data_IF_664198268643
#
_entry.id   IF_664198268643
#
_cell.length_a   1.000
_cell.length_b   1.000
_cell.length_c   1.000
_cell.angle_alpha   90.00
_cell.angle_beta   90.00
_cell.angle_gamma   90.00
#
_symmetry.space_group_name_H-M   'P 1'
#
loop_
_entity.id
_entity.type
_entity.pdbx_description
1 polymer ?
#
# COMPACT_ATOMS: atom_id res chain seq x y z
N UNK A 1 13.26 -24.09 -0.54
CA UNK A 1 11.65 -23.33 -0.29
C UNK A 1 12.88 -22.36 -1.93
N UNK A 2 11.70 -21.48 -2.92
CA UNK A 2 12.25 -20.83 -3.96
C UNK A 2 12.64 -19.43 -3.46
N UNK A 3 13.32 -19.09 -4.07
CA UNK A 3 14.47 -17.79 -3.85
C UNK A 3 13.41 -16.31 -3.57
N UNK A 4 11.96 -16.63 -4.15
CA UNK A 4 11.50 -15.37 -3.57
C UNK A 4 10.20 -15.72 -2.37
N UNK A 5 10.66 -16.57 -1.75
CA UNK A 5 9.51 -16.98 -0.44
C UNK A 5 9.93 -16.33 0.61
N UNK A 6 9.26 -15.89 1.21
CA UNK A 6 8.77 -14.69 2.42
C UNK A 6 8.11 -14.76 3.59
N UNK A 7 7.49 -14.27 4.36
CA UNK A 7 6.37 -14.00 5.17
C UNK A 7 6.41 -12.65 5.89
N UNK A 8 4.90 -12.64 6.34
CA UNK A 8 4.28 -11.66 6.90
C UNK A 8 4.27 -12.02 8.70
N UNK A 9 5.46 -11.93 9.22
CA UNK A 9 5.16 -12.31 10.58
C UNK A 9 5.31 -14.46 10.23
N UNK A 10 4.47 -14.60 10.92
CA UNK A 10 3.78 -16.47 10.62
C UNK A 10 3.43 -16.49 9.28
N UNK A 11 2.82 -15.52 8.93
CA UNK A 11 1.77 -16.00 7.68
C UNK A 11 2.92 -16.02 6.31
N UNK A 12 3.12 -16.91 5.52
CA UNK A 12 3.68 -17.38 4.52
C UNK A 12 3.20 -17.02 3.39
N UNK A 13 4.10 -16.19 2.50
CA UNK A 13 3.99 -16.12 1.04
C UNK A 13 5.27 -16.77 0.37
N UNK A 14 4.42 -17.03 -1.21
CA UNK A 14 5.58 -17.49 -2.53
C UNK A 14 5.96 -16.98 -2.74
N UNK A 15 5.88 -15.46 -3.21
CA UNK A 15 6.69 -14.39 -3.07
C UNK A 15 6.49 -13.03 -2.72
N UNK A 16 7.03 -12.31 -2.26
CA UNK A 16 6.25 -10.92 -2.10
C UNK A 16 5.85 -10.40 -2.37
N UNK A 17 5.04 -10.11 -4.22
CA UNK A 17 4.19 -8.81 -4.57
C UNK A 17 2.52 -9.59 -4.08
N UNK A 18 1.93 -8.73 -3.93
CA UNK A 18 0.40 -8.67 -3.41
C UNK A 18 -0.29 -7.65 -4.18
N UNK A 19 -1.21 -8.23 -5.07
CA UNK A 19 -2.47 -7.28 -5.93
C UNK A 19 -3.27 -6.75 -4.81
N UNK A 20 -2.87 -4.94 -4.77
CA UNK A 20 -3.39 -4.42 -3.95
C UNK A 20 -4.83 -3.86 -4.04
N UNK A 21 -5.79 -3.63 -2.85
CA UNK A 21 -7.18 -3.12 -3.50
C UNK A 21 -7.31 -2.05 -4.02
N UNK A 22 -7.83 -1.75 -5.09
CA UNK A 22 -8.78 -1.76 -6.12
C UNK A 22 -9.54 -1.86 -7.18
N UNK A 23 -9.83 -0.59 -8.09
CA UNK A 23 -10.73 -1.50 -9.05
C UNK A 23 -10.27 -2.44 -9.52
N UNK A 24 -8.73 -3.46 -10.45
CA UNK A 24 -8.89 -4.19 -10.52
C UNK A 24 -9.13 -5.54 -9.84
N UNK A 25 -9.62 -5.46 -8.46
CA UNK A 25 -9.35 -6.87 -8.39
C UNK A 25 -11.45 -6.02 -7.48
N UNK A 26 -11.87 -5.85 -8.18
CA UNK A 26 -13.59 -5.54 -7.51
C UNK A 26 -14.36 -6.74 -8.09
N UNK A 27 -13.83 -7.72 -8.77
CA UNK A 27 -14.53 -8.72 -9.52
C UNK A 27 -13.68 -10.17 -9.23
N UNK A 28 -14.63 -11.29 -9.16
CA UNK A 28 -13.99 -12.55 -9.01
C UNK A 28 -13.00 -12.86 -10.02
N UNK A 29 -13.66 -12.18 -11.39
CA UNK A 29 -12.87 -12.40 -12.66
C UNK A 29 -11.18 -11.55 -12.30
N UNK A 30 -11.29 -10.26 -11.78
CA UNK A 30 -10.32 -9.81 -11.81
C UNK A 30 -8.98 -10.25 -10.58
N UNK A 31 -9.76 -10.77 -9.51
CA UNK A 31 -8.66 -11.55 -8.20
C UNK A 31 -8.42 -12.53 -9.02
N UNK A 32 -9.18 -13.90 -9.64
CA UNK A 32 -8.60 -14.72 -10.19
C UNK A 32 -7.37 -14.28 -11.28
N UNK A 33 -7.35 -13.23 -11.86
CA UNK A 33 -6.31 -12.71 -12.90
C UNK A 33 -5.10 -12.32 -12.30
N UNK A 34 -5.45 -12.05 -11.20
CA UNK A 34 -4.23 -10.83 -10.30
C UNK A 34 -3.66 -12.52 -9.87
N UNK A 35 -4.26 -13.47 -9.45
CA UNK A 35 -3.68 -14.62 -8.89
C UNK A 35 -3.03 -15.81 -10.05
N UNK A 36 -3.35 -15.17 -11.41
CA UNK A 36 -2.94 -16.22 -12.21
C UNK A 36 -1.78 -15.41 -12.36
N UNK A 37 -1.48 -14.31 -12.60
CA UNK A 37 -0.35 -13.76 -13.08
C UNK A 37 0.67 -13.59 -11.84
N UNK A 38 0.37 -14.22 -10.84
CA UNK A 38 1.80 -15.00 -9.80
C UNK A 38 1.46 -14.39 -8.71
N UNK A 39 0.60 -13.16 -8.27
CA UNK A 39 0.45 -12.57 -6.95
C UNK A 39 0.59 -13.51 -5.76
N UNK A 40 1.09 -13.38 -5.03
CA UNK A 40 0.98 -13.92 -4.12
C UNK A 40 0.42 -13.80 -3.07
N UNK A 41 -0.71 -12.97 -3.04
CA UNK A 41 -1.90 -12.83 -2.54
C UNK A 41 -2.74 -11.53 -3.30
N UNK A 42 -4.24 -11.18 -2.80
CA UNK A 42 -4.74 -10.11 -3.25
C UNK A 42 -5.73 -9.51 -2.49
N UNK A 43 -5.49 -8.33 -2.41
CA UNK A 43 -6.43 -7.42 -1.24
C UNK A 43 -7.39 -7.27 -2.48
N UNK A 44 -8.73 -7.62 -1.53
CA UNK A 44 -10.47 -7.23 -2.53
C UNK A 44 -10.57 -5.79 -2.17
N UNK A 45 -11.08 -5.55 -3.19
CA UNK A 45 -11.87 -3.76 -3.26
C UNK A 45 -12.33 -3.54 -2.42
N UNK A 46 -12.20 -2.78 -1.05
CA UNK A 46 -12.50 -2.51 0.09
C UNK A 46 -14.34 -2.44 0.18
N UNK A 47 -14.50 -3.24 0.98
CA UNK A 47 -16.07 -2.23 1.75
C UNK A 47 -16.54 -1.17 2.76
N UNK A 48 -17.19 -0.96 2.85
CA UNK A 48 -17.94 0.39 3.95
C UNK A 48 -18.47 -0.16 4.77
N UNK A 49 -19.53 -0.04 5.72
CA UNK A 49 -20.51 0.07 6.89
C UNK A 49 -21.45 0.63 5.88
N UNK A 50 -21.41 1.82 5.67
CA UNK A 50 -22.45 2.41 5.07
C UNK A 50 -22.70 2.61 3.71
N UNK A 51 -24.24 2.13 3.40
CA UNK A 51 -24.63 2.09 1.94
C UNK A 51 -24.16 3.93 1.05
N UNK A 52 -24.04 4.51 1.62
CA UNK A 52 -24.00 5.96 0.99
C UNK A 52 -22.53 5.79 0.35
N UNK A 53 -21.45 5.35 0.59
CA UNK A 53 -20.45 4.97 0.41
C UNK A 53 -19.98 3.81 -0.38
N UNK A 54 -20.67 2.96 -0.69
CA UNK A 54 -20.94 2.25 -2.31
C UNK A 54 -21.22 3.10 -3.62
N UNK A 55 -22.08 4.52 -3.37
CA UNK A 55 -22.74 5.21 -4.49
C UNK A 55 -21.26 6.34 -4.92
N UNK A 56 -20.14 6.22 -4.46
CA UNK A 56 -18.91 7.14 -4.42
C UNK A 56 -18.12 6.16 -5.57
N UNK A 57 -18.68 4.75 -6.13
CA UNK A 57 -17.71 4.68 -7.04
C UNK A 57 -18.84 5.13 -8.24
N UNK A 58 -19.81 5.52 -8.25
CA UNK A 58 -20.46 6.00 -9.55
C UNK A 58 -20.04 7.68 -10.02
N UNK A 59 -19.64 8.03 -8.94
CA UNK A 59 -18.20 9.34 -9.18
C UNK A 59 -16.88 9.06 -9.36
N UNK A 60 -16.14 7.80 -9.33
CA UNK A 60 -15.13 7.57 -9.30
C UNK A 60 -14.50 8.31 -11.11
N UNK A 61 -13.16 8.75 -11.07
CA UNK A 61 -12.42 9.14 -12.31
C UNK A 61 -10.79 9.34 -12.02
N UNK A 62 -10.36 9.01 -13.26
CA UNK A 62 -9.02 8.57 -13.01
C UNK A 62 -8.11 9.54 -14.51
N UNK A 63 -7.39 9.49 -14.05
CA UNK A 63 -6.30 10.06 -14.65
C UNK A 63 -4.61 9.62 -14.56
N UNK A 64 -4.12 9.38 -15.69
CA UNK A 64 -2.75 8.75 -15.92
C UNK A 64 -1.91 10.24 -15.98
N UNK A 65 -1.18 10.53 -15.23
CA UNK A 65 0.10 11.81 -14.88
C UNK A 65 1.47 11.15 -15.56
N UNK A 66 2.38 12.22 -16.15
CA UNK A 66 3.83 11.95 -16.67
C UNK A 66 4.56 12.34 -15.33
N UNK A 67 5.89 12.69 -15.79
CA UNK A 67 6.85 13.02 -15.03
C UNK A 67 7.00 14.62 -14.48
N UNK A 68 6.32 15.39 -15.50
CA UNK A 68 5.67 16.72 -15.01
C UNK A 68 4.76 17.10 -14.12
N UNK A 69 3.74 16.11 -14.43
CA UNK A 69 2.20 15.95 -13.47
C UNK A 69 1.27 16.09 -14.38
N UNK A 70 1.46 15.77 -15.45
CA UNK A 70 0.78 16.65 -16.97
C UNK A 70 -0.48 15.37 -16.87
N UNK A 71 -1.92 15.51 -17.28
CA UNK A 71 -2.47 14.47 -17.52
C UNK A 71 -1.44 13.73 -19.45
N UNK A 72 -1.87 12.38 -19.40
CA UNK A 72 -1.46 11.78 -20.41
C UNK A 72 -1.74 10.54 -20.42
N UNK A 73 -1.58 10.25 -21.92
CA UNK A 73 -1.89 8.58 -21.92
C UNK A 73 -0.71 7.48 -22.63
N UNK A 74 -0.62 6.47 -22.26
CA UNK A 74 0.39 5.50 -22.71
C UNK A 74 1.90 5.53 -22.09
N UNK A 75 2.64 5.08 -22.88
CA UNK A 75 3.92 4.91 -22.28
C UNK A 75 4.91 5.85 -21.23
N UNK A 76 4.33 7.45 -21.49
CA UNK A 76 4.92 8.26 -20.55
C UNK A 76 4.08 8.46 -19.57
N UNK A 77 2.91 7.76 -19.23
CA UNK A 77 2.60 7.64 -17.77
C UNK A 77 3.02 6.99 -16.58
N UNK A 78 3.59 7.84 -15.24
CA UNK A 78 4.50 7.17 -14.54
C UNK A 78 3.48 7.64 -13.17
N UNK A 79 2.50 7.69 -12.89
CA UNK A 79 1.64 8.30 -12.10
C UNK A 79 0.56 7.55 -11.97
N UNK A 80 -0.95 7.73 -11.32
CA UNK A 80 -1.93 7.42 -11.15
C UNK A 80 -2.90 8.46 -10.16
N UNK A 81 -3.45 9.16 -11.18
CA UNK A 81 -4.46 10.55 -10.04
C UNK A 81 -5.78 9.90 -9.90
N UNK A 82 -6.86 9.73 -9.03
CA UNK A 82 -7.76 9.22 -9.18
C UNK A 82 -8.56 9.56 -7.87
N UNK A 83 -9.82 9.49 -8.03
CA UNK A 83 -10.78 9.35 -7.36
C UNK A 83 -11.51 8.23 -7.55
N UNK A 84 -10.98 7.29 -6.64
CA UNK A 84 -11.40 5.68 -6.70
C UNK A 84 -13.33 5.91 -5.28
N UNK A 85 -13.42 4.48 -5.56
CA UNK A 85 -14.63 4.37 -4.59
C UNK A 85 -14.41 2.89 -4.38
N UNK A 86 -15.70 2.32 -3.37
CA UNK A 86 -15.52 1.45 -3.04
C UNK A 86 -16.41 0.30 -3.46
N UNK A 87 -16.71 -0.69 -3.18
CA UNK A 87 -17.66 -2.36 -3.72
C UNK A 87 -18.87 -1.86 -3.26
N UNK A 88 -19.18 -1.76 -4.56
CA UNK A 88 -21.18 -1.66 -4.82
C UNK A 88 -22.22 -3.19 -4.10
N UNK A 89 -21.57 -4.09 -3.99
CA UNK A 89 -21.92 -5.49 -3.60
C UNK A 89 -22.15 -5.32 -2.08
N UNK A 90 -23.47 -6.28 -1.21
CA UNK A 90 -23.59 -6.34 0.02
C UNK A 90 -22.08 -6.94 0.19
N UNK A 91 -22.20 -6.20 1.52
CA UNK A 91 -20.84 -6.79 2.35
C UNK A 91 -20.88 -8.45 2.26
N UNK A 92 -22.04 -8.63 2.81
CA UNK A 92 -21.64 -10.41 3.34
C UNK A 92 -21.32 -11.52 2.33
N UNK A 93 -22.66 -10.90 0.89
CA UNK A 93 -22.34 -11.30 -0.65
C UNK A 93 -21.35 -11.29 -0.95
N UNK A 94 -19.92 -9.94 -0.80
CA UNK A 94 -18.73 -9.98 -1.34
C UNK A 94 -17.92 -10.97 -0.31
N UNK A 95 -17.99 -11.01 0.89
CA UNK A 95 -17.42 -12.11 1.66
C UNK A 95 -17.58 -13.13 1.39
N UNK A 96 -18.34 -14.14 1.50
CA UNK A 96 -18.67 -14.97 1.24
C UNK A 96 -17.82 -15.03 -0.24
N UNK A 97 -18.22 -14.54 -1.47
CA UNK A 97 -17.34 -14.78 -2.37
C UNK A 97 -15.83 -14.76 -2.44
N UNK A 98 -15.07 -13.98 -1.77
CA UNK A 98 -13.83 -13.54 -1.63
C UNK A 98 -13.28 -14.84 -0.98
N UNK A 99 -14.14 -15.33 0.34
CA UNK A 99 -13.75 -16.77 0.81
C UNK A 99 -13.79 -17.33 0.51
N UNK A 100 -14.28 -18.02 -1.00
CA UNK A 100 -14.33 -18.99 -1.86
C UNK A 100 -12.67 -18.70 -2.25
N UNK A 101 -12.82 -17.43 -3.14
CA UNK A 101 -11.60 -18.03 -3.54
C UNK A 101 -10.07 -17.72 -2.82
N UNK A 102 -10.35 -17.28 -1.30
CA UNK A 102 -9.09 -17.61 -0.34
C UNK A 102 -8.80 -18.85 -0.24
N UNK A 103 -10.21 -19.92 -0.48
CA UNK A 103 -9.74 -21.31 -0.38
C UNK A 103 -9.42 -22.00 -1.44
N UNK A 104 -9.28 -21.58 -2.39
CA UNK A 104 -8.72 -21.75 -4.14
C UNK A 104 -7.58 -21.56 -4.18
N UNK A 105 -7.10 -20.28 -3.86
CA UNK A 105 -5.88 -19.38 -3.76
C UNK A 105 -5.10 -20.45 -2.75
N UNK A 106 -5.50 -20.56 -1.30
CA UNK A 106 -5.04 -21.28 -0.03
C UNK A 106 -4.26 -22.94 -0.61
N UNK A 107 -4.73 -23.08 -1.62
CA UNK A 107 -4.06 -24.93 -2.54
C UNK A 107 -3.46 -24.51 -3.48
N UNK A 108 -2.69 -23.25 -3.69
CA UNK A 108 -1.46 -22.90 -4.52
C UNK A 108 -1.05 -22.32 -3.90
N UNK A 109 -0.55 -21.85 -2.08
CA UNK A 109 0.14 -21.28 -1.61
C UNK A 109 -0.23 -19.88 -1.59
N UNK A 110 -1.61 -18.85 -1.94
CA UNK A 110 -1.88 -17.89 -2.31
C UNK A 110 -3.18 -17.36 -1.46
N UNK A 111 -3.61 -16.52 -1.13
CA UNK A 111 -4.14 -15.83 -0.44
C UNK A 111 -5.12 -14.91 -1.55
N UNK A 112 -6.84 -14.52 -0.65
CA UNK A 112 -7.46 -13.54 -1.17
C UNK A 112 -7.94 -13.02 0.83
N UNK A 113 -7.31 -11.39 0.66
CA UNK A 113 -7.87 -10.98 2.03
C UNK A 113 -8.84 -9.92 1.36
N UNK A 114 -9.96 -10.15 2.72
CA UNK A 114 -10.90 -8.74 2.95
C UNK A 114 -10.23 -7.34 3.01
N UNK A 115 -10.45 -6.02 2.00
CA UNK A 115 -10.70 -5.07 2.79
C UNK A 115 -11.31 -3.73 3.53
N UNK A 116 -10.99 -3.05 4.59
CA UNK A 116 -12.48 -2.20 4.93
C UNK A 116 -11.60 -0.43 4.78
N UNK A 117 -12.39 0.06 4.51
CA UNK A 117 -12.21 1.94 4.78
C UNK A 117 -13.64 2.13 5.66
N UNK A 118 -13.12 2.28 6.49
CA UNK A 118 -14.53 2.60 8.27
C UNK A 118 -15.02 3.74 7.90
N UNK A 119 -16.14 4.02 8.66
CA UNK A 119 -17.20 5.65 8.83
C UNK A 119 -17.38 5.54 10.57
N UNK A 120 -17.17 4.32 11.19
CA UNK A 120 -17.47 4.39 12.93
C UNK A 120 -16.05 3.31 12.82
N UNK A 121 -15.93 3.09 14.04
CA UNK A 121 -15.22 1.95 14.88
C UNK A 121 -16.19 0.89 15.10
N UNK A 122 -17.79 1.14 15.57
CA UNK A 122 -18.20 0.05 15.65
C UNK A 122 -18.44 -0.71 14.36
N UNK A 123 -18.44 0.28 13.25
CA UNK A 123 -19.09 -0.29 12.41
C UNK A 123 -17.86 -1.42 11.47
N UNK A 124 -16.56 -0.82 11.86
CA UNK A 124 -15.25 -1.51 11.84
C UNK A 124 -15.40 -2.89 12.09
N UNK A 125 -15.33 -2.99 13.61
CA UNK A 125 -15.60 -4.32 14.46
C UNK A 125 -16.85 -4.75 13.34
N UNK A 126 -17.59 -4.23 13.48
CA UNK A 126 -19.29 -5.27 12.68
C UNK A 126 -18.54 -5.84 11.61
N UNK A 127 -17.73 -5.23 10.52
CA UNK A 127 -17.18 -5.70 9.31
C UNK A 127 -16.48 -6.41 9.19
N UNK A 128 -15.74 -6.63 10.44
CA UNK A 128 -14.61 -7.52 10.86
C UNK A 128 -15.14 -8.69 10.92
N UNK A 129 -16.13 -8.69 12.22
CA UNK A 129 -16.40 -10.35 12.59
C UNK A 129 -17.19 -10.79 11.46
N UNK A 130 -18.04 -10.04 10.63
CA UNK A 130 -18.54 -10.73 9.42
C UNK A 130 -17.40 -11.51 8.24
N UNK A 131 -16.64 -10.61 7.90
CA UNK A 131 -15.31 -11.36 7.42
C UNK A 131 -15.19 -12.57 7.91
N UNK A 132 -14.41 -12.53 9.57
CA UNK A 132 -13.93 -13.31 10.51
C UNK A 132 -15.47 -14.83 10.13
N UNK A 133 -16.84 -14.78 10.30
CA UNK A 133 -17.62 -15.34 9.75
C UNK A 133 -17.47 -15.83 8.99
N UNK A 134 -17.29 -15.46 7.33
CA UNK A 134 -17.19 -16.00 6.58
C UNK A 134 -16.13 -16.60 6.09
N UNK A 135 -15.15 -16.56 6.84
CA UNK A 135 -13.58 -17.79 6.98
C UNK A 135 -12.50 -17.11 6.59
N UNK A 136 -12.58 -16.09 5.92
CA UNK A 136 -11.40 -15.30 5.35
C UNK A 136 -10.11 -15.15 6.59
N UNK A 137 -8.76 -15.80 5.95
CA UNK A 137 -7.67 -15.86 6.66
C UNK A 137 -7.05 -14.45 7.11
N UNK A 138 -6.82 -13.16 6.44
CA UNK A 138 -6.34 -11.91 6.38
C UNK A 138 -7.61 -10.80 6.16
N UNK A 139 -7.33 -10.17 6.96
CA UNK A 139 -8.12 -8.90 7.11
C UNK A 139 -7.21 -7.68 7.39
N UNK A 140 -7.57 -6.90 5.93
CA UNK A 140 -6.43 -5.22 5.99
C UNK A 140 -7.92 -4.07 6.50
N UNK A 141 -7.55 -3.49 7.50
CA UNK A 141 -8.01 -2.26 8.18
C UNK A 141 -6.96 -1.01 7.54
N UNK A 142 -7.49 -0.37 6.42
CA UNK A 142 -7.50 0.68 5.69
C UNK A 142 -7.43 2.14 6.80
N UNK A 143 -7.10 3.03 7.33
CA UNK A 143 -7.03 3.75 8.08
C UNK A 143 -7.11 5.41 7.31
N UNK A 144 -6.20 5.34 6.07
CA UNK A 144 -5.73 6.38 5.20
C UNK A 144 -6.44 6.64 4.19
N UNK A 145 -7.99 5.99 4.03
CA UNK A 145 -8.55 6.36 2.83
C UNK A 145 -10.09 7.05 3.40
N UNK A 146 -10.35 8.80 3.09
CA UNK A 146 -11.33 9.29 3.16
C UNK A 146 -12.67 8.75 2.69
N UNK A 147 -13.55 8.09 3.06
CA UNK A 147 -14.75 7.67 2.57
C UNK A 147 -15.88 7.98 3.61
N UNK A 148 -17.05 7.58 3.03
CA UNK A 148 -18.64 7.67 3.81
C UNK A 148 -19.04 9.37 4.47
N UNK A 149 -19.30 9.23 5.28
CA UNK A 149 -19.87 10.63 6.03
C UNK A 149 -18.54 11.99 6.09
N UNK A 150 -17.58 11.58 6.29
CA UNK A 150 -16.34 12.69 5.90
C UNK A 150 -16.19 13.18 4.49
N UNK A 151 -16.10 12.01 3.62
CA UNK A 151 -16.16 12.48 1.77
C UNK A 151 -17.52 13.04 1.76
N UNK A 152 -18.54 12.59 2.24
CA UNK A 152 -19.89 13.49 1.79
C UNK A 152 -19.86 14.69 2.72
N UNK A 153 -19.18 15.21 3.64
CA UNK A 153 -19.02 16.18 4.38
C UNK A 153 -17.90 17.34 3.48
N UNK A 154 -17.14 16.76 2.62
CA UNK A 154 -15.92 17.14 1.89
C UNK A 154 -14.77 17.14 2.89
N UNK A 155 -14.96 16.81 4.53
CA UNK A 155 -13.54 16.41 4.82
C UNK A 155 -12.88 14.89 4.86
N UNK A 156 -11.26 14.88 4.68
CA UNK A 156 -10.30 14.26 4.66
C UNK A 156 -9.83 14.01 6.07
N UNK A 157 -10.62 12.95 6.57
CA UNK A 157 -9.94 11.90 7.85
C UNK A 157 -9.42 11.19 7.46
N UNK A 158 -8.21 11.16 8.51
CA UNK A 158 -7.54 9.89 8.13
C UNK A 158 -6.94 9.56 9.75
N UNK A 159 -6.36 8.63 9.94
CA UNK A 159 -6.35 8.76 11.20
C UNK A 159 -4.32 8.92 11.31
N UNK A 160 -4.50 9.92 12.05
CA UNK A 160 -3.13 10.31 12.15
C UNK A 160 -2.45 10.18 13.79
N UNK A 161 -3.85 10.51 14.65
CA UNK A 161 -3.69 10.03 16.18
C UNK A 161 -2.97 8.97 16.70
N UNK A 162 -2.08 8.35 17.46
CA UNK A 162 -1.57 7.30 17.74
C UNK A 162 -2.42 6.66 18.59
N UNK A 163 -2.86 7.25 19.67
CA UNK A 163 -3.59 6.79 20.75
C UNK A 163 -5.08 6.07 20.11
N UNK A 164 -6.06 7.12 19.45
CA UNK A 164 -6.97 6.54 18.64
C UNK A 164 -6.78 5.30 17.85
N UNK A 165 -5.97 5.25 17.01
CA UNK A 165 -5.13 4.54 16.03
C UNK A 165 -5.04 2.71 17.27
N UNK A 166 -4.25 3.06 18.20
CA UNK A 166 -4.06 1.75 19.08
C UNK A 166 -5.60 1.55 19.42
N UNK A 167 -6.72 1.98 20.06
CA UNK A 167 -8.13 1.83 20.63
C UNK A 167 -8.97 1.19 19.61
N UNK A 168 -8.91 1.80 18.31
CA UNK A 168 -9.96 0.96 17.11
C UNK A 168 -8.79 -0.27 16.64
N UNK A 169 -7.71 -0.58 16.58
CA UNK A 169 -7.05 -1.74 15.90
C UNK A 169 -7.13 -2.56 17.18
N UNK A 170 -7.24 -2.32 18.63
CA UNK A 170 -7.61 -2.97 19.75
C UNK A 170 -8.79 -4.15 19.49
N UNK A 171 -9.86 -2.96 19.05
CA UNK A 171 -11.12 -3.27 19.15
C UNK A 171 -11.55 -4.16 17.52
N UNK A 172 -10.71 -3.82 16.34
CA UNK A 172 -10.85 -4.65 14.99
C UNK A 172 -10.40 -6.07 15.79
N UNK A 173 -8.84 -6.12 16.21
CA UNK A 173 -8.24 -7.51 16.72
C UNK A 173 -9.15 -8.21 17.33
N UNK A 174 -9.79 -8.04 18.21
CA UNK A 174 -11.40 -8.48 19.13
C UNK A 174 -12.17 -9.35 17.85
N UNK A 175 -12.84 -8.82 17.28
CA UNK A 175 -13.27 -9.36 15.97
C UNK A 175 -12.52 -9.76 15.18
N UNK A 176 -11.45 -9.98 14.57
CA UNK A 176 -10.60 -10.53 13.62
C UNK A 176 -9.75 -11.33 14.29
N UNK A 177 -10.25 -12.13 15.68
CA UNK A 177 -9.28 -13.46 16.36
C UNK A 177 -9.19 -14.32 15.24
N UNK A 178 -8.03 -15.13 15.01
CA UNK A 178 -7.68 -15.82 14.14
C UNK A 178 -7.74 -16.10 13.19
N UNK A 179 -7.70 -14.78 13.01
CA UNK A 179 -6.81 -14.03 11.40
C UNK A 179 -5.59 -13.08 11.54
N UNK A 180 -4.69 -12.85 9.97
CA UNK A 180 -4.31 -11.70 10.14
C UNK A 180 -5.09 -10.54 10.09
N UNK A 181 -4.64 -9.51 11.12
CA UNK A 181 -5.12 -7.94 11.27
C UNK A 181 -4.01 -7.24 10.35
N UNK A 182 -4.09 -6.74 9.39
CA UNK A 182 -3.09 -5.66 8.54
C UNK A 182 -3.82 -4.20 8.99
N UNK A 183 -3.06 -3.59 9.49
CA UNK A 183 -3.43 -2.09 9.03
C UNK A 183 -2.54 -1.35 8.32
N UNK A 184 -3.36 -0.41 7.23
CA UNK A 184 -3.00 0.16 6.16
C UNK A 184 -2.75 1.29 6.65
N UNK A 185 -1.71 2.57 6.76
CA UNK A 185 -1.17 3.76 7.25
C UNK A 185 -1.82 4.92 6.17
N UNK A 186 -2.00 6.12 6.11
CA UNK A 186 -2.10 6.99 5.48
C UNK A 186 -0.34 7.07 4.61
N UNK A 187 -0.87 7.58 3.42
CA UNK A 187 0.70 8.62 3.38
C UNK A 187 0.33 10.55 3.45
N UNK A 188 -0.13 11.06 4.75
CA UNK A 188 0.11 12.31 4.66
C UNK A 188 0.13 12.57 6.31
N UNK A 189 0.60 11.53 6.99
CA UNK A 189 1.27 11.85 8.05
C UNK A 189 3.13 11.77 8.00
N UNK A 190 3.30 12.67 8.84
CA UNK A 190 5.17 12.40 9.02
C UNK A 190 5.28 11.81 10.20
N UNK A 191 4.34 11.24 10.94
CA UNK A 191 4.76 10.27 12.14
C UNK A 191 4.86 8.61 12.35
N UNK A 192 4.71 8.68 10.86
CA UNK A 192 4.35 6.98 10.52
C UNK A 192 4.87 5.77 11.43
N UNK A 193 6.14 5.93 12.08
CA UNK A 193 6.90 5.12 13.15
C UNK A 193 5.99 5.20 14.39
N UNK A 194 5.86 6.28 14.96
CA UNK A 194 4.79 6.12 16.02
C UNK A 194 3.07 5.47 16.01
N UNK A 195 2.38 5.26 14.37
CA UNK A 195 1.74 5.58 14.28
C UNK A 195 1.49 3.73 14.17
N UNK A 196 2.52 3.22 13.32
CA UNK A 196 3.16 2.05 13.14
C UNK A 196 2.93 1.26 14.62
N UNK A 197 3.87 1.71 15.89
CA UNK A 197 4.13 0.85 16.82
C UNK A 197 2.65 1.03 18.17
N UNK A 198 1.93 1.81 17.76
CA UNK A 198 0.85 2.02 18.44
C UNK A 198 -0.55 1.43 17.41
N UNK A 199 -0.78 0.84 16.26
CA UNK A 199 -1.15 -0.64 15.15
C UNK A 199 -0.61 -1.47 15.70
N UNK A 200 0.90 -1.75 16.51
CA UNK A 200 1.56 -3.31 16.88
C UNK A 200 0.77 -3.17 18.70
N UNK A 201 0.50 -2.49 19.04
CA UNK A 201 -0.10 -2.07 20.37
C UNK A 201 -1.38 -2.60 20.48
N UNK A 202 -2.22 -2.25 19.71
CA UNK A 202 -3.17 -2.67 19.22
C UNK A 202 -3.78 -3.73 18.40
N UNK A 203 -2.66 -4.35 18.65
CA UNK A 203 -2.61 -6.20 18.10
C UNK A 203 -2.66 -6.60 15.88
N UNK A 204 -1.86 -5.40 15.72
CA UNK A 204 -1.83 -5.57 13.94
C UNK A 204 -0.46 -6.74 14.05
N UNK A 205 -1.04 -7.41 13.04
CA UNK A 205 0.19 -8.32 12.77
C UNK A 205 1.05 -7.99 11.29
N UNK A 206 0.46 -7.21 10.79
CA UNK A 206 1.84 -5.99 10.36
C UNK A 206 0.89 -4.75 9.87
N UNK A 207 2.18 -3.77 9.50
CA UNK A 207 1.45 -2.58 8.86
C UNK A 207 1.94 -2.31 7.95
N UNK A 208 0.92 -1.99 6.51
CA UNK A 208 1.01 -1.71 5.61
C UNK A 208 1.19 -0.05 5.42
N UNK A 209 2.72 0.14 4.65
CA UNK A 209 2.66 1.79 4.18
C UNK A 209 3.34 2.28 2.66
N UNK A 210 2.98 3.32 2.55
CA UNK A 210 2.42 4.22 2.39
C UNK A 210 0.98 3.84 1.86
N UNK A 211 -0.16 4.70 1.70
CA UNK A 211 -1.08 4.56 0.96
C UNK A 211 -1.22 5.19 0.43
N UNK A 212 -2.25 6.11 -0.12
CA UNK A 212 -2.48 7.41 -0.40
C UNK A 212 -2.24 7.91 0.32
N UNK A 213 -1.34 9.12 -1.05
CA UNK A 213 -1.11 10.63 -1.24
C UNK A 213 -2.45 10.93 -1.78
N UNK A 214 -2.58 12.69 -0.69
CA UNK A 214 -3.94 13.56 -1.90
C UNK A 214 -2.85 14.53 -2.75
N UNK A 215 -3.29 14.99 -3.93
CA UNK A 215 -2.58 15.84 -4.68
C UNK A 215 -3.94 17.07 -5.27
N UNK A 216 -3.31 17.67 -6.11
CA UNK A 216 -4.19 18.82 -7.00
C UNK A 216 -3.82 18.87 -7.80
N UNK A 217 -4.12 18.60 -9.00
CA UNK A 217 -3.92 18.76 -10.34
C UNK A 217 -4.22 20.07 -10.98
N UNK A 218 -4.05 21.46 -10.99
CA UNK A 218 -5.07 22.52 -11.67
C UNK A 218 -4.86 21.82 -13.65
N UNK A 219 -5.60 22.33 -14.25
CA UNK A 219 -5.41 22.49 -15.78
C UNK A 219 -5.50 23.78 -16.37
N UNK A 220 -4.77 24.18 -16.91
CA UNK A 220 -4.21 25.83 -17.08
C UNK A 220 -5.11 25.81 -18.56
N UNK A 221 -6.12 25.31 -19.04
CA UNK A 221 -6.71 25.76 -20.40
C UNK A 221 -8.10 26.26 -19.52
N UNK A 222 -8.48 24.63 -18.49
CA UNK A 222 -9.90 25.09 -17.84
C UNK A 222 -9.87 26.12 -16.89
N UNK A 223 -8.93 25.75 -16.26
CA UNK A 223 -8.74 26.75 -14.43
C UNK A 223 -9.41 25.89 -13.57
N UNK A 224 -9.63 24.75 -13.56
CA UNK A 224 -10.07 24.02 -13.13
C UNK A 224 -9.56 22.55 -12.72
N UNK A 225 -9.96 21.93 -11.47
CA UNK A 225 -9.00 20.82 -11.07
C UNK A 225 -9.12 20.03 -12.34
N UNK A 226 -8.44 19.26 -12.51
CA UNK A 226 -8.53 17.68 -13.41
C UNK A 226 -9.25 16.58 -12.90
N UNK A 227 -9.70 15.88 -12.43
CA UNK A 227 -10.78 15.99 -11.72
C UNK A 227 -11.83 16.56 -11.04
N UNK A 228 -11.95 17.73 -11.16
CA UNK A 228 -13.10 18.70 -10.45
C UNK A 228 -12.65 18.84 -8.97
N UNK A 229 -11.69 18.12 -8.15
CA UNK A 229 -11.39 18.26 -7.14
C UNK A 229 -9.86 17.43 -6.66
N UNK A 230 -9.16 17.84 -5.05
CA UNK A 230 -8.52 17.06 -4.89
C UNK A 230 -8.53 15.45 -4.92
N UNK A 231 -7.53 14.96 -5.42
CA UNK A 231 -7.47 13.23 -5.60
C UNK A 231 -6.59 12.34 -5.18
N UNK A 232 -6.38 10.83 -4.90
CA UNK A 232 -5.48 10.48 -4.60
C UNK A 232 -4.48 10.78 -5.30
N UNK A 233 -3.17 10.75 -5.33
CA UNK A 233 -2.01 10.79 -6.23
C UNK A 233 -0.91 9.07 -5.76
N UNK A 234 -0.44 8.38 -6.77
CA UNK A 234 0.75 7.81 -6.46
C UNK A 234 1.29 7.39 -7.50
N UNK A 235 2.38 6.67 -7.13
CA UNK A 235 3.29 6.21 -8.56
C UNK A 235 4.49 5.95 -7.98
N UNK A 236 6.00 6.22 -9.12
CA UNK A 236 6.62 5.93 -8.94
C UNK A 236 7.86 6.75 -7.98
N UNK A 237 7.42 8.27 -8.22
CA UNK A 237 7.82 9.17 -7.41
C UNK A 237 7.70 8.75 -5.81
N UNK A 238 6.85 7.98 -5.52
CA UNK A 238 6.45 7.63 -4.18
C UNK A 238 7.71 7.11 -3.53
N UNK A 239 8.17 6.21 -4.38
CA UNK A 239 9.32 5.11 -3.92
C UNK A 239 10.18 5.71 -2.57
N UNK A 240 11.12 6.67 -2.87
CA UNK A 240 11.65 6.95 -1.92
C UNK A 240 11.41 7.56 -0.47
N UNK A 241 10.13 8.30 -0.53
CA UNK A 241 9.25 8.32 0.48
C UNK A 241 8.77 7.26 1.49
N UNK A 242 8.52 6.34 1.22
CA UNK A 242 7.53 4.95 1.63
C UNK A 242 9.21 4.25 1.57
N UNK A 243 10.20 4.17 1.31
CA UNK A 243 11.30 3.74 1.53
C UNK A 243 12.12 3.86 2.82
N UNK A 244 11.86 5.34 3.09
CA UNK A 244 12.50 6.56 4.09
C UNK A 244 11.57 5.86 5.55
N UNK A 245 10.18 5.95 5.53
CA UNK A 245 9.30 5.70 6.12
C UNK A 245 9.58 4.47 6.73
N UNK A 246 9.31 3.27 5.73
CA UNK A 246 9.72 1.41 5.98
C UNK A 246 11.13 1.30 6.87
N UNK A 247 12.38 2.20 6.20
CA UNK A 247 13.66 2.19 7.31
C UNK A 247 13.50 2.86 8.45
N UNK A 248 12.77 3.73 8.72
CA UNK A 248 12.39 4.22 10.01
C UNK A 248 11.59 3.45 11.00
N UNK A 249 10.77 2.83 10.37
CA UNK A 249 9.72 2.19 10.99
C UNK A 249 10.29 0.61 11.92
N UNK A 250 10.99 0.52 10.96
CA UNK A 250 11.82 -1.23 11.07
C UNK A 250 12.74 -0.64 12.10
N UNK A 251 13.55 0.50 12.50
CA UNK A 251 14.43 0.82 13.33
C UNK A 251 13.78 1.33 14.30
N UNK A 252 13.01 1.84 14.26
CA UNK A 252 11.64 2.08 15.73
C UNK A 252 10.99 1.03 15.99
N UNK A 253 10.61 0.08 15.64
CA UNK A 253 10.33 -1.54 16.00
C UNK A 253 11.39 -2.44 16.07
N UNK A 254 12.56 -2.09 16.46
CA UNK A 254 13.55 -3.22 16.16
C UNK A 254 13.35 -4.47 15.44
N UNK A 255 13.46 -3.99 14.14
CA UNK A 255 12.68 -5.09 13.37
C UNK A 255 11.22 -6.13 13.96
N UNK A 256 10.41 -6.04 14.99
CA UNK A 256 9.62 -6.47 15.45
C UNK A 256 8.65 -7.21 14.74
N UNK A 257 8.05 -5.47 14.00
CA UNK A 257 6.77 -5.28 13.43
C UNK A 257 7.37 -5.85 11.58
N UNK A 258 6.27 -6.92 11.61
CA UNK A 258 5.92 -7.29 9.67
C UNK A 258 6.02 -6.25 9.38
N UNK A 259 6.30 -5.36 7.91
CA UNK A 259 6.22 -4.40 7.34
C UNK A 259 5.72 -5.01 6.20
N UNK A 260 4.76 -4.07 5.40
CA UNK A 260 4.00 -4.09 3.52
C UNK A 260 4.68 -2.84 3.09
N UNK A 261 5.09 -2.52 2.10
CA UNK A 261 5.43 -1.85 1.28
C UNK A 261 4.42 -1.42 0.02
N UNK A 262 3.20 -0.01 0.20
CA UNK A 262 2.65 -0.21 -0.69
C UNK A 262 3.22 1.72 -1.09
N UNK A 263 2.33 1.52 -2.61
CA UNK A 263 2.76 2.99 -3.48
C UNK A 263 4.38 2.79 -3.79
N UNK A 264 4.47 3.40 -5.46
CA UNK A 264 5.70 3.73 -5.88
C UNK A 264 6.30 1.98 -6.45
N UNK A 265 5.61 1.14 -6.35
CA UNK A 265 6.54 0.10 -6.83
C UNK A 265 6.25 0.23 -8.57
N UNK A 266 7.24 -0.35 -9.31
CA UNK A 266 6.79 -0.37 -11.27
C UNK A 266 8.01 -1.75 -11.46
N UNK A 267 9.18 -1.70 -10.78
CA UNK A 267 9.41 -2.94 -11.34
C UNK A 267 10.14 -3.80 -10.08
N UNK A 268 10.61 -5.22 -10.47
CA UNK A 268 11.46 -6.15 -9.45
C UNK A 268 12.41 -5.10 -8.27
N UNK A 269 13.24 -4.23 -9.20
CA UNK A 269 13.77 -3.64 -8.75
C UNK A 269 13.36 -2.88 -7.24
N UNK A 270 12.31 -2.07 -7.96
CA UNK A 270 11.69 -1.08 -6.16
C UNK A 270 11.43 -2.37 -5.08
N UNK A 271 10.81 -3.55 -5.73
CA UNK A 271 10.51 -4.19 -4.39
C UNK A 271 11.73 -4.80 -4.31
N UNK A 272 13.26 -4.91 -3.94
CA UNK A 272 14.36 -5.04 -3.49
C UNK A 272 14.48 -3.79 -2.87
N UNK A 273 14.22 -2.87 -3.17
CA UNK A 273 14.52 -1.30 -2.28
C UNK A 273 13.54 -1.66 -1.48
N UNK A 274 12.22 -1.69 -1.10
CA UNK A 274 11.43 -1.68 -0.19
C UNK A 274 11.97 -2.89 0.53
N UNK A 275 12.22 -3.56 0.16
CA UNK A 275 12.99 -5.01 1.13
C UNK A 275 13.81 -4.71 1.79
N UNK A 276 15.15 -3.99 1.17
CA UNK A 276 16.22 -3.09 1.69
C UNK A 276 16.00 -2.30 3.15
N UNK A 277 14.94 -1.53 2.84
CA UNK A 277 14.16 -0.93 4.19
C UNK A 277 13.55 -1.48 4.72
N UNK A 278 13.37 -2.72 5.09
CA UNK A 278 12.15 -4.03 5.84
C UNK A 278 10.91 -4.31 5.41
N UNK A 279 10.47 -4.00 4.47
CA UNK A 279 9.28 -4.38 3.54
C UNK A 279 9.43 -6.12 3.58
N UNK A 280 8.76 -7.05 4.03
CA UNK A 280 8.66 -8.29 3.55
C UNK A 280 8.13 -8.86 2.68
N UNK A 281 6.66 -7.77 2.16
CA UNK A 281 6.34 -8.22 1.41
C UNK A 281 6.04 -6.67 0.18
N UNK A 282 5.09 -6.50 -1.05
CA UNK A 282 4.62 -5.12 -1.36
C UNK A 282 3.60 -5.29 -2.00
N UNK A 283 2.89 -3.92 -2.00
CA UNK A 283 1.14 -3.98 -2.43
C UNK A 283 1.42 -3.57 -3.76
N UNK A 284 0.59 -3.85 -4.92
CA UNK A 284 1.18 -3.11 -6.38
C UNK A 284 -0.22 -3.24 -7.12
N UNK A 285 -0.73 -1.34 -6.93
CA UNK A 285 -1.50 -1.44 -7.92
C UNK A 285 -1.96 -0.34 -8.73
N UNK A 286 -1.00 0.79 -8.89
CA UNK A 286 -1.14 1.38 -10.29
C UNK A 286 0.27 1.26 -11.34
N UNK A 287 1.04 0.53 -11.07
CA UNK A 287 1.28 -0.71 -11.96
C UNK A 287 0.33 -1.81 -12.66
N UNK A 288 -0.38 -2.37 -12.05
CA UNK A 288 -1.65 -3.31 -12.38
C UNK A 288 -2.51 -2.12 -13.40
N UNK A 289 -2.90 -1.03 -12.66
CA UNK A 289 -4.11 -0.15 -13.42
C UNK A 289 -3.52 0.47 -14.61
N UNK A 290 -2.16 0.54 -14.98
CA UNK A 290 -1.62 1.11 -15.72
C UNK A 290 -1.19 0.12 -17.28
N UNK A 291 -0.69 -0.78 -16.61
CA UNK A 291 -0.21 -2.15 -17.64
C UNK A 291 -0.83 -3.37 -17.75
N UNK A 292 -2.34 -3.73 -16.81
CA UNK A 292 -2.92 -4.61 -16.59
C UNK A 292 -2.13 -5.84 -15.73
N UNK A 293 -3.10 -6.95 -15.69
CA UNK A 293 -2.29 -7.97 -14.65
C UNK A 293 -0.91 -8.38 -15.19
N UNK A 294 -0.77 -8.40 -16.24
CA UNK A 294 1.00 -8.74 -16.63
C UNK A 294 1.61 -7.92 -16.19
N UNK A 295 1.60 -6.49 -15.50
CA UNK A 295 2.57 -5.43 -14.70
C UNK A 295 3.06 -7.26 -13.67
N UNK A 296 2.17 -7.23 -12.76
CA UNK A 296 2.75 -8.18 -11.70
C UNK A 296 4.08 -9.60 -12.13
N UNK A 297 3.73 -10.62 -13.02
CA UNK A 297 3.97 -11.34 -13.63
C UNK A 297 5.17 -10.47 -13.89
N UNK A 298 5.55 -9.91 -14.68
CA UNK A 298 7.08 -9.20 -15.07
C UNK A 298 7.96 -8.57 -13.54
N UNK A 299 7.28 -7.85 -12.77
CA UNK A 299 7.97 -7.38 -11.43
C UNK A 299 8.15 -8.76 -10.78
N UNK A 300 7.67 -9.84 -11.24
CA UNK A 300 8.25 -10.97 -10.26
C UNK A 300 9.41 -11.83 -10.98
N UNK A 301 9.17 -11.55 -12.41
CA UNK A 301 10.22 -12.13 -12.97
C UNK A 301 11.83 -11.16 -13.13
N UNK A 302 11.49 -10.37 -12.98
CA UNK A 302 12.55 -8.79 -12.55
C UNK A 302 13.47 -9.19 -11.38
N UNK A 303 12.61 -8.96 -10.56
CA UNK A 303 12.90 -9.63 -8.71
C UNK A 303 14.06 -11.05 -9.06
N UNK A 304 13.17 -11.66 -9.53
CA UNK A 304 13.92 -13.16 -9.04
C UNK A 304 15.37 -13.30 -10.26
N UNK A 305 15.32 -12.41 -11.29
CA UNK A 305 16.82 -12.57 -12.09
C UNK A 305 17.43 -11.84 -11.09
N UNK A 306 17.03 -10.47 -10.19
CA UNK A 306 17.83 -9.81 -10.02
C UNK A 306 18.62 -10.43 -8.62
N UNK A 307 18.00 -10.95 -8.08
CA UNK A 307 17.82 -12.19 -6.73
C UNK A 307 19.00 -13.71 -7.42
N UNK A 308 18.77 -14.17 -8.18
CA UNK A 308 19.52 -14.78 -9.17
C UNK A 308 20.82 -14.53 -9.69
N UNK A 309 20.79 -13.67 -10.21
CA UNK A 309 22.57 -12.80 -10.36
C UNK A 309 23.34 -12.26 -9.08
N UNK A 310 22.57 -12.04 -7.98
CA UNK A 310 23.85 -11.70 -6.54
C UNK A 310 23.44 -12.91 -5.44
N UNK A 311 22.90 -14.28 -6.11
CA UNK A 311 23.26 -15.65 -5.55
C UNK A 311 22.11 -15.09 -3.94
N UNK A 312 21.33 -14.27 -4.12
CA UNK A 312 20.54 -13.83 -2.72
C UNK A 312 19.13 -14.44 -2.85
N UNK A 313 18.58 -14.94 -1.44
CA UNK A 313 16.95 -14.86 -1.31
C UNK A 313 16.45 -13.85 -0.96
N UNK A 314 15.13 -13.67 -1.23
CA UNK A 314 14.26 -12.57 -0.67
C UNK A 314 14.45 -12.26 0.61
N UNK A 315 14.93 -12.76 1.87
CA UNK A 315 14.34 -12.95 3.07
C UNK A 315 15.74 -12.09 3.15
N UNK A 316 17.21 -12.51 2.68
CA UNK A 316 18.28 -11.98 2.90
C UNK A 316 18.46 -10.48 2.66
N UNK A 317 17.81 -9.60 2.16
CA UNK A 317 17.40 -7.81 1.32
C UNK A 317 16.16 -7.52 2.52
N UNK A 318 15.67 -8.18 3.72
CA UNK A 318 14.69 -7.60 4.35
C UNK A 318 15.55 -6.71 5.46
N UNK A 319 15.22 -5.41 5.33
CA UNK A 319 15.97 -4.90 6.48
C UNK A 319 17.36 -4.48 6.39
N UNK A 320 18.38 -5.51 5.60
CA UNK A 320 19.54 -5.23 5.56
C UNK A 320 20.24 -3.87 5.47
N UNK A 321 19.54 -2.69 4.70
CA UNK A 321 19.79 -1.39 4.45
C UNK A 321 19.29 -0.91 5.77
N UNK A 322 18.33 -1.02 6.42
CA UNK A 322 17.60 -0.28 7.49
C UNK A 322 18.46 -0.52 8.65
N UNK A 323 18.48 -1.81 9.22
CA UNK A 323 19.47 -2.15 10.34
C UNK A 323 20.96 -1.34 10.29
N UNK A 324 21.74 -0.88 9.48
CA UNK A 324 22.97 -0.51 8.99
C UNK A 324 22.78 1.25 9.16
N UNK A 325 21.76 1.48 8.77
CA UNK A 325 21.21 3.39 8.51
C UNK A 325 21.95 4.53 9.55
N UNK A 326 22.73 4.85 8.68
CA UNK A 326 23.34 5.99 9.75
C UNK A 326 22.67 7.20 9.89
N UNK A 327 23.18 7.92 10.76
CA UNK A 327 22.52 9.53 10.90
C UNK A 327 22.93 10.35 10.01
N UNK A 328 22.52 11.59 10.17
CA UNK A 328 23.27 12.81 9.04
C UNK A 328 24.31 12.88 10.16
N UNK A 329 24.72 13.20 11.11
CA UNK A 329 26.03 13.43 11.78
C UNK A 329 27.57 12.74 11.67
N UNK A 330 26.45 10.98 11.33
CA UNK A 330 27.81 10.07 11.24
C UNK A 330 28.47 10.19 9.91
N UNK A 331 27.37 10.57 8.62
CA UNK A 331 28.22 10.76 7.44
C UNK A 331 29.44 11.24 7.10
N UNK A 332 30.69 10.59 6.41
CA UNK A 332 31.69 11.11 6.27
C UNK A 332 32.07 12.67 5.45
N UNK A 333 32.55 13.70 6.49
CA UNK A 333 32.52 14.85 5.41
C UNK A 333 33.92 15.20 4.70
N UNK A 334 32.89 16.04 3.47
CA UNK A 334 33.41 16.11 2.38
C UNK A 334 33.56 17.66 1.54
N UNK A 335 34.84 18.36 2.39
CA UNK A 335 35.29 19.95 2.38
C UNK A 335 35.03 20.22 1.14
N UNK A 336 33.96 21.36 0.88
CA UNK A 336 33.65 21.74 -0.57
C UNK A 336 32.93 20.77 -1.81
N UNK A 337 32.32 19.90 -1.62
CA UNK A 337 31.92 19.02 -2.72
C UNK A 337 30.60 19.59 -3.06
N UNK A 338 30.13 20.71 -2.31
CA UNK A 338 28.74 21.39 -2.29
C UNK A 338 28.38 22.20 -3.32
N UNK A 339 29.95 22.62 -3.77
CA UNK A 339 30.63 23.68 -4.93
C UNK A 339 29.88 22.82 -6.54
N UNK A 340 29.99 21.42 -6.52
CA UNK A 340 29.65 20.69 -7.76
C UNK A 340 28.33 21.11 -8.11
N UNK A 341 27.51 21.28 -6.92
CA UNK A 341 25.68 21.49 -6.93
C UNK A 341 25.86 22.83 -6.59
N UNK A 342 25.93 23.90 -7.12
CA UNK A 342 25.89 25.28 -7.30
C UNK A 342 25.67 25.75 -8.48
N UNK A 343 25.11 26.71 -9.10
CA UNK A 343 25.29 27.77 -10.16
C UNK A 343 26.56 28.31 -10.31
N UNK A 344 27.70 28.04 -11.26
CA UNK A 344 28.98 28.62 -11.36
C UNK A 344 29.07 29.90 -10.77
N UNK A 345 27.91 30.93 -11.05
CA UNK A 345 27.71 32.52 -10.61
C UNK A 345 28.02 32.52 -9.12
N UNK A 346 27.47 31.69 -7.76
CA UNK A 346 27.54 31.39 -7.20
C UNK A 346 29.18 31.59 -6.22
N UNK A 347 29.81 31.07 -6.69
CA UNK A 347 31.63 30.59 -6.84
C UNK A 347 32.06 32.08 -7.35
N UNK A 348 31.64 32.99 -7.68
CA UNK A 348 32.16 33.93 -8.64
C UNK A 348 32.61 35.43 -7.52
N UNK A 349 32.23 35.32 -6.42
CA UNK A 349 31.49 36.91 -5.68
C UNK A 349 32.91 36.39 -4.26
N UNK A 350 34.05 35.97 -4.59
CA UNK A 350 35.29 35.83 -3.56
C UNK A 350 36.51 35.98 -3.92
#
# INVERSE_FOLDING_TARGET
MTRLATSIGSFPLRNPVICASGEPVMTEAGIRAALRAGAAGVIAKSVNEQPAAARQLDKADYAFLDAAGMATAGPAAVSLFNRSGLIQRDCADWFAAIAALDREAAREGAFVAASIVYASTDGAETVASRARRAGLRVFELNVGAPHASEAAAGAIVQETDPDRLEALVRRVRGATEGMQLWVKLTGLSSNLPALSMAAQRGGADAVGMMGRFMGLVPDLETFRPVLGTSAAYGGGWALPIVCRFLALTRRAAAGSLPLIGTNGVRSGGDVARMALCGAGAVEVLSAVMHGGFGAISRIIAELDTFLERRGLAFSDLVGDLADRLEGYGDQLETPGRWRDFVPPETLQSE
#
